data_IF_399639170026
#
_entry.id   IF_399639170026
#
_cell.length_a   1.000
_cell.length_b   1.000
_cell.length_c   1.000
_cell.angle_alpha   90.00
_cell.angle_beta   90.00
_cell.angle_gamma   90.00
#
_symmetry.space_group_name_H-M   'P 1'
#
loop_
_entity.id
_entity.type
_entity.pdbx_description
1 polymer ?
#
# COMPACT_ATOMS: atom_id res chain seq x y z
N UNK A 1 -59.23 -35.71 -70.54
CA UNK A 1 -57.94 -36.07 -69.62
C UNK A 1 -56.82 -35.00 -69.33
N UNK A 2 -56.36 -34.25 -70.53
CA UNK A 2 -55.08 -33.25 -70.29
C UNK A 2 -55.17 -32.16 -69.22
N UNK A 3 -56.92 -31.68 -69.34
CA UNK A 3 -56.88 -30.42 -68.87
C UNK A 3 -56.98 -30.84 -66.68
N UNK A 4 -57.23 -31.76 -66.97
CA UNK A 4 -56.89 -32.70 -65.48
C UNK A 4 -55.35 -33.13 -65.00
N UNK A 5 -54.69 -33.46 -65.79
CA UNK A 5 -53.30 -33.58 -65.66
C UNK A 5 -52.44 -32.35 -65.12
N UNK A 6 -52.67 -30.70 -66.14
CA UNK A 6 -52.63 -29.75 -65.86
C UNK A 6 -52.98 -29.19 -64.25
N UNK A 7 -54.01 -29.19 -63.84
CA UNK A 7 -54.69 -28.64 -62.08
C UNK A 7 -53.76 -29.91 -60.93
N UNK A 8 -53.79 -31.43 -61.64
CA UNK A 8 -52.54 -31.86 -60.62
C UNK A 8 -51.25 -31.51 -60.45
N UNK A 9 -50.66 -31.07 -61.46
CA UNK A 9 -49.28 -30.66 -61.85
C UNK A 9 -48.91 -29.26 -60.86
N UNK A 10 -50.09 -28.52 -61.22
CA UNK A 10 -50.18 -26.84 -60.72
C UNK A 10 -50.34 -27.26 -59.29
N UNK A 11 -50.86 -27.82 -58.69
CA UNK A 11 -51.56 -28.15 -57.10
C UNK A 11 -50.06 -29.25 -56.36
N UNK A 12 -49.30 -29.95 -57.47
CA UNK A 12 -48.05 -30.42 -56.51
C UNK A 12 -46.99 -29.51 -56.56
N UNK A 13 -46.94 -28.53 -57.74
CA UNK A 13 -46.42 -27.70 -57.35
C UNK A 13 -46.09 -26.40 -56.58
N UNK A 14 -47.70 -26.07 -56.20
CA UNK A 14 -47.84 -25.23 -55.15
C UNK A 14 -47.92 -26.01 -53.84
N UNK A 15 -47.84 -27.28 -53.39
CA UNK A 15 -47.61 -28.04 -52.38
C UNK A 15 -45.86 -28.52 -52.14
N UNK A 16 -45.04 -28.53 -53.57
CA UNK A 16 -43.75 -28.62 -53.24
C UNK A 16 -42.90 -26.90 -52.53
N UNK A 17 -43.52 -25.67 -52.66
CA UNK A 17 -43.03 -24.76 -52.34
C UNK A 17 -43.49 -24.30 -50.39
N UNK A 18 -44.31 -25.18 -50.21
CA UNK A 18 -44.29 -24.97 -48.43
C UNK A 18 -42.96 -26.04 -47.89
N UNK A 19 -41.91 -26.67 -48.12
CA UNK A 19 -41.55 -27.34 -47.15
C UNK A 19 -40.22 -26.47 -47.38
N UNK A 20 -40.17 -25.12 -47.49
CA UNK A 20 -38.89 -24.33 -47.50
C UNK A 20 -39.16 -23.43 -46.87
N UNK A 21 -39.43 -23.52 -45.80
CA UNK A 21 -39.39 -22.79 -44.24
C UNK A 21 -37.68 -22.52 -43.89
N UNK A 22 -37.45 -21.44 -44.70
CA UNK A 22 -35.81 -20.65 -44.06
C UNK A 22 -36.36 -20.42 -42.52
N UNK A 23 -36.26 -20.79 -41.07
CA UNK A 23 -36.07 -20.45 -40.26
C UNK A 23 -34.96 -19.50 -40.60
N UNK A 24 -34.40 -18.22 -41.15
CA UNK A 24 -33.78 -17.24 -40.61
C UNK A 24 -33.63 -17.00 -39.14
N UNK A 25 -33.07 -17.84 -38.27
CA UNK A 25 -32.98 -16.67 -36.75
C UNK A 25 -31.70 -15.78 -36.74
N UNK A 26 -32.46 -14.55 -36.95
CA UNK A 26 -31.24 -13.71 -36.75
C UNK A 26 -31.17 -13.15 -35.11
N UNK A 27 -30.02 -14.37 -34.86
CA UNK A 27 -29.53 -14.11 -34.04
C UNK A 27 -28.36 -13.27 -33.60
N UNK A 28 -28.04 -12.37 -32.87
CA UNK A 28 -26.65 -11.29 -32.79
C UNK A 28 -26.31 -11.43 -31.20
N UNK A 29 -25.09 -12.30 -30.75
CA UNK A 29 -24.80 -11.83 -29.71
C UNK A 29 -23.34 -11.66 -29.42
N UNK A 30 -23.96 -10.46 -28.79
CA UNK A 30 -22.29 -9.40 -28.01
C UNK A 30 -22.25 -9.68 -26.88
N UNK A 31 -21.13 -9.83 -26.84
CA UNK A 31 -20.09 -9.75 -25.25
C UNK A 31 -19.34 -8.84 -24.98
N UNK A 32 -19.68 -8.44 -23.71
CA UNK A 32 -18.63 -7.28 -23.28
C UNK A 32 -17.95 -7.60 -22.08
N UNK A 33 -16.53 -7.39 -22.10
CA UNK A 33 -15.93 -7.68 -20.91
C UNK A 33 -15.75 -7.02 -19.75
N UNK A 34 -16.39 -6.16 -19.07
CA UNK A 34 -16.44 -5.03 -18.21
C UNK A 34 -15.45 -5.72 -16.75
N UNK A 35 -13.96 -5.27 -17.31
CA UNK A 35 -13.20 -5.89 -16.08
C UNK A 35 -13.49 -3.99 -14.86
N UNK A 36 -14.09 -4.39 -13.74
CA UNK A 36 -13.91 -3.82 -12.46
C UNK A 36 -12.86 -3.85 -11.46
N UNK A 37 -11.94 -3.19 -11.07
CA UNK A 37 -10.89 -3.66 -10.55
C UNK A 37 -11.02 -2.80 -9.13
N UNK A 38 -10.94 -3.18 -8.20
CA UNK A 38 -10.85 -2.10 -6.37
C UNK A 38 -9.74 -2.58 -6.51
N UNK A 39 -9.41 -0.94 -5.61
CA UNK A 39 -8.15 -0.90 -4.92
C UNK A 39 -6.65 -1.17 -5.31
N UNK A 40 -5.66 -0.64 -5.81
CA UNK A 40 -4.29 -0.64 -5.98
C UNK A 40 -3.65 0.03 -4.57
N UNK A 41 -3.22 -0.32 -3.55
CA UNK A 41 -3.08 0.32 -2.34
C UNK A 41 -1.36 -0.57 -2.50
N UNK A 42 -0.20 0.52 -3.14
CA UNK A 42 1.12 0.15 -2.57
C UNK A 42 1.85 1.21 -2.21
N UNK A 43 3.03 1.11 -1.45
CA UNK A 43 3.65 2.16 -0.66
C UNK A 43 5.05 1.71 -0.44
N UNK A 44 5.93 2.49 -0.59
CA UNK A 44 7.48 2.01 -0.57
C UNK A 44 7.81 3.07 0.60
N UNK A 45 8.79 2.38 1.44
CA UNK A 45 9.44 3.14 3.02
C UNK A 45 10.87 3.65 2.28
N UNK A 46 11.36 4.86 2.52
CA UNK A 46 12.33 5.12 1.84
C UNK A 46 13.42 5.60 3.62
N UNK A 47 14.55 5.02 3.63
CA UNK A 47 15.33 5.40 4.71
C UNK A 47 16.85 6.06 4.38
N UNK A 48 16.87 7.06 4.48
CA UNK A 48 18.30 8.24 3.90
C UNK A 48 18.80 8.67 5.05
N UNK A 49 20.42 8.56 4.49
CA UNK A 49 21.68 8.84 5.00
C UNK A 49 21.58 10.48 5.07
N UNK A 50 23.50 10.71 6.03
CA UNK A 50 23.09 12.35 5.15
C UNK A 50 23.73 12.25 4.61
N UNK A 51 24.30 11.66 3.03
CA UNK A 51 25.11 11.73 1.86
C UNK A 51 23.60 11.91 1.10
N UNK A 52 22.41 11.15 1.31
CA UNK A 52 21.27 11.42 0.67
C UNK A 52 20.82 9.85 0.10
N UNK A 53 21.93 8.77 0.33
CA UNK A 53 21.39 8.03 -0.54
C UNK A 53 21.51 6.76 0.55
N UNK A 54 20.62 5.15 0.49
CA UNK A 54 19.97 4.62 1.18
C UNK A 54 20.93 4.07 2.64
N UNK A 55 20.05 4.31 3.57
CA UNK A 55 20.36 3.84 5.09
C UNK A 55 21.16 3.08 5.06
N UNK A 56 22.64 2.92 5.97
CA UNK A 56 23.11 1.58 5.92
C UNK A 56 23.67 1.90 7.51
N UNK A 57 23.76 0.56 8.07
CA UNK A 57 24.76 0.32 9.29
C UNK A 57 25.83 1.54 9.97
N UNK A 58 25.75 2.12 10.98
CA UNK A 58 26.69 3.04 11.41
C UNK A 58 27.07 2.38 12.49
N UNK A 59 28.60 2.90 12.31
CA UNK A 59 29.66 1.80 13.26
C UNK A 59 30.26 3.48 14.36
N UNK A 60 30.62 2.84 15.10
CA UNK A 60 30.85 4.11 16.04
C UNK A 60 30.37 5.06 16.45
N UNK A 61 28.88 5.01 16.56
CA UNK A 61 28.68 5.89 17.86
C UNK A 61 28.90 5.83 19.11
N UNK A 62 29.25 6.96 19.50
CA UNK A 62 29.25 7.56 20.86
C UNK A 62 27.59 8.16 21.42
N UNK A 63 28.19 8.12 22.77
CA UNK A 63 27.07 9.48 23.45
C UNK A 63 27.03 10.70 23.23
N UNK A 64 25.58 10.95 23.33
CA UNK A 64 25.70 12.21 22.46
C UNK A 64 25.71 12.43 21.34
N UNK A 65 25.80 12.11 19.95
CA UNK A 65 26.23 11.72 18.97
C UNK A 65 24.42 12.08 18.04
N UNK A 66 24.39 12.27 17.17
CA UNK A 66 23.37 12.39 16.13
C UNK A 66 23.66 11.63 14.99
N UNK A 67 22.45 10.57 14.65
CA UNK A 67 22.58 9.89 13.13
C UNK A 67 21.25 10.40 12.47
N UNK A 68 22.18 10.97 11.42
CA UNK A 68 21.01 11.36 10.31
C UNK A 68 20.22 10.00 9.59
N UNK A 69 18.78 9.45 9.46
CA UNK A 69 18.41 9.14 9.07
C UNK A 69 16.68 9.19 9.18
N UNK A 70 16.61 9.60 7.41
CA UNK A 70 15.81 10.17 6.91
C UNK A 70 14.47 9.57 6.51
N UNK A 71 13.00 8.80 7.27
CA UNK A 71 12.07 8.23 6.87
C UNK A 71 10.73 8.68 6.75
N UNK A 72 10.73 8.40 5.13
CA UNK A 72 9.73 9.28 4.79
C UNK A 72 9.13 7.88 3.54
N UNK A 73 7.57 7.72 3.43
CA UNK A 73 6.72 6.88 2.83
C UNK A 73 6.46 7.18 1.15
N UNK A 74 6.48 7.02 0.16
CA UNK A 74 5.96 6.55 -1.10
C UNK A 74 4.70 5.65 -1.26
N UNK A 75 3.70 6.93 -2.00
CA UNK A 75 2.66 5.87 -2.42
C UNK A 75 2.67 5.77 -3.74
N UNK A 76 3.40 4.50 -4.03
CA UNK A 76 3.84 3.96 -5.56
C UNK A 76 2.32 3.17 -6.26
N UNK A 77 1.33 3.25 -4.82
CA UNK A 77 0.09 2.40 -6.13
C UNK A 77 -0.66 3.52 -6.94
N UNK A 78 -2.08 3.29 -7.31
CA UNK A 78 -2.80 3.86 -8.61
C UNK A 78 -3.59 5.05 -7.72
N UNK A 79 -4.20 4.74 -6.51
CA UNK A 79 -4.86 5.52 -5.83
C UNK A 79 -4.50 6.52 -4.27
N UNK A 80 -5.37 7.11 -3.66
CA UNK A 80 -4.91 7.93 -2.91
C UNK A 80 -4.96 7.13 -1.77
N UNK A 81 -4.19 7.45 -0.75
CA UNK A 81 -3.86 6.21 0.52
C UNK A 81 -3.78 6.77 1.36
N UNK A 82 -4.43 6.76 2.92
CA UNK A 82 -3.78 6.75 4.15
C UNK A 82 -2.60 5.86 4.92
N UNK A 83 -1.80 7.03 5.48
CA UNK A 83 -0.51 6.07 5.60
C UNK A 83 -0.55 5.66 7.39
N UNK A 84 0.18 4.86 7.81
CA UNK A 84 0.49 5.00 9.30
C UNK A 84 2.32 4.17 8.99
N UNK A 85 2.71 4.35 10.59
CA UNK A 85 4.44 3.86 10.79
C UNK A 85 4.26 3.69 11.92
N UNK A 86 5.01 2.45 12.33
CA UNK A 86 5.18 1.94 13.62
C UNK A 86 7.03 1.94 13.49
N UNK A 87 7.08 2.72 14.70
CA UNK A 87 8.79 2.52 14.91
C UNK A 87 9.10 2.05 16.63
N UNK A 88 9.75 0.65 15.72
CA UNK A 88 9.88 -0.08 17.44
C UNK A 88 11.56 0.09 17.21
N UNK A 89 12.14 0.34 18.55
CA UNK A 89 13.44 -0.19 18.70
C UNK A 89 14.14 -1.06 20.04
N UNK A 90 15.30 -0.99 19.51
CA UNK A 90 16.11 -2.17 21.05
C UNK A 90 17.36 -2.01 20.93
N UNK A 91 18.06 -1.81 22.12
CA UNK A 91 19.54 -1.77 22.56
C UNK A 91 19.97 -2.75 23.05
N UNK A 92 20.67 -3.31 22.28
CA UNK A 92 21.48 -5.24 22.55
C UNK A 92 23.08 -4.82 23.19
N UNK A 93 22.80 -5.04 24.74
CA UNK A 93 24.51 -4.85 25.30
C UNK A 93 24.96 -6.22 25.12
N UNK A 94 26.15 -6.31 24.87
CA UNK A 94 27.15 -6.90 24.74
C UNK A 94 27.50 -8.20 25.62
N UNK A 95 27.32 -8.09 26.92
CA UNK A 95 26.77 -9.11 27.90
C UNK A 95 25.55 -10.02 27.84
N UNK A 96 24.49 -9.70 26.75
CA UNK A 96 23.28 -10.46 26.53
C UNK A 96 22.35 -9.95 27.40
N UNK A 97 22.31 -9.14 28.10
CA UNK A 97 21.43 -8.27 28.91
C UNK A 97 20.55 -7.35 28.10
N UNK A 98 19.37 -7.44 27.55
CA UNK A 98 18.65 -6.30 27.26
C UNK A 98 18.62 -5.32 28.67
N UNK A 99 18.83 -4.25 28.31
CA UNK A 99 18.30 -3.17 29.00
C UNK A 99 16.98 -3.33 29.40
N UNK A 100 16.35 -3.08 30.63
CA UNK A 100 14.97 -2.78 30.65
C UNK A 100 14.76 -1.23 30.01
N UNK A 101 14.27 -1.48 28.85
CA UNK A 101 14.10 -0.88 27.71
C UNK A 101 13.05 0.28 28.33
N UNK A 102 13.54 1.96 28.86
CA UNK A 102 13.03 2.23 29.99
C UNK A 102 13.10 3.21 28.62
N UNK A 103 13.22 3.42 27.17
CA UNK A 103 13.39 4.63 26.40
C UNK A 103 14.02 5.77 26.12
N UNK A 104 14.80 5.57 26.97
CA UNK A 104 15.88 7.33 27.30
C UNK A 104 17.09 7.04 26.76
N UNK A 105 17.54 5.63 25.77
CA UNK A 105 18.33 5.64 25.21
C UNK A 105 19.00 6.61 23.96
N UNK A 106 17.81 7.00 23.30
CA UNK A 106 17.45 6.67 22.35
C UNK A 106 16.54 7.92 22.08
N UNK A 107 16.21 9.13 21.54
CA UNK A 107 15.54 9.86 20.72
C UNK A 107 15.26 10.31 19.75
N UNK A 108 14.11 10.58 18.84
CA UNK A 108 14.18 10.90 17.53
C UNK A 108 13.29 12.19 17.59
N UNK A 109 13.42 13.44 16.56
CA UNK A 109 13.13 14.47 15.91
C UNK A 109 12.11 14.09 15.49
N UNK A 110 10.79 13.28 16.38
CA UNK A 110 9.55 13.13 14.86
C UNK A 110 8.57 14.55 14.97
N UNK A 111 8.44 14.47 13.59
CA UNK A 111 7.60 15.67 12.90
C UNK A 111 5.95 15.52 13.16
N UNK A 112 5.38 16.85 14.52
CA UNK A 112 4.37 16.36 14.80
C UNK A 112 3.24 17.68 14.50
N UNK A 113 3.97 18.03 13.37
CA UNK A 113 3.14 19.01 12.78
C UNK A 113 2.52 17.67 11.73
N UNK A 114 2.47 17.08 10.54
CA UNK A 114 2.33 16.31 9.86
C UNK A 114 2.00 14.99 9.93
N UNK A 115 2.57 14.60 11.44
CA UNK A 115 2.51 13.08 11.74
C UNK A 115 1.30 13.40 13.44
N UNK A 116 0.38 12.03 13.31
CA UNK A 116 -0.25 12.51 14.68
C UNK A 116 0.16 11.05 15.26
N UNK A 117 0.77 10.61 16.49
CA UNK A 117 0.72 9.32 17.29
C UNK A 117 -0.26 8.92 17.74
N UNK A 118 -0.73 8.21 17.55
CA UNK A 118 -1.34 7.20 18.49
C UNK A 118 -1.18 5.94 18.39
N UNK A 119 -2.05 5.43 19.37
CA UNK A 119 -1.99 3.81 19.65
C UNK A 119 -0.82 3.11 19.02
N UNK A 120 0.06 3.41 18.75
CA UNK A 120 1.74 2.56 18.64
C UNK A 120 1.99 2.93 17.14
N UNK A 121 1.28 3.93 16.37
CA UNK A 121 1.79 4.08 15.21
C UNK A 121 1.54 5.63 15.01
N UNK A 122 2.15 6.59 14.35
CA UNK A 122 2.46 7.62 13.75
C UNK A 122 1.74 7.67 12.69
N UNK A 123 0.45 8.58 12.79
CA UNK A 123 -0.19 8.47 11.51
C UNK A 123 -0.02 9.66 10.36
N UNK A 124 0.01 9.72 9.13
CA UNK A 124 0.19 10.78 8.24
C UNK A 124 -1.15 11.93 8.38
N UNK A 125 -1.01 13.26 8.51
CA UNK A 125 -2.57 13.74 8.84
C UNK A 125 -2.82 14.06 7.30
N UNK A 126 -2.20 13.82 6.20
CA UNK A 126 -2.94 14.49 4.92
C UNK A 126 -3.20 12.81 3.92
N UNK A 127 -4.31 13.02 3.14
CA UNK A 127 -4.23 11.96 2.30
C UNK A 127 -2.50 11.70 1.02
N UNK A 128 -1.93 10.66 1.17
CA UNK A 128 -1.47 10.53 0.17
C UNK A 128 -1.22 10.41 -1.41
N UNK A 129 -1.21 11.37 -2.05
CA UNK A 129 -1.68 11.17 -3.54
C UNK A 129 -0.76 10.23 -4.39
N UNK A 130 -1.17 9.22 -5.36
CA UNK A 130 -0.64 8.94 -5.90
C UNK A 130 0.99 9.55 -6.55
N UNK A 131 1.99 8.67 -6.51
CA UNK A 131 3.14 9.30 -6.54
C UNK A 131 4.05 10.16 -5.40
N UNK A 132 3.11 10.03 -4.87
CA UNK A 132 3.45 11.38 -3.36
C UNK A 132 4.24 10.80 -2.61
N UNK A 133 5.33 11.71 -1.91
CA UNK A 133 6.08 11.12 -0.76
C UNK A 133 5.76 12.24 0.04
N UNK A 134 5.45 11.01 1.66
CA UNK A 134 5.03 12.22 2.93
C UNK A 134 6.28 13.08 3.61
N UNK A 135 6.21 14.20 4.03
CA UNK A 135 7.16 14.88 4.93
C UNK A 135 8.04 13.51 5.58
N UNK A 136 9.22 14.11 6.12
CA UNK A 136 9.68 13.15 6.85
C UNK A 136 8.92 12.83 8.50
N UNK A 137 8.91 11.65 8.62
CA UNK A 137 8.50 11.21 9.85
C UNK A 137 9.88 11.51 11.11
N UNK A 138 10.56 11.56 10.95
CA UNK A 138 11.86 12.04 11.63
C UNK A 138 12.85 12.08 10.65
N UNK A 139 14.09 12.68 10.86
CA UNK A 139 14.98 13.28 10.28
C UNK A 139 16.64 12.61 10.92
N UNK A 140 16.72 12.46 12.55
CA UNK A 140 17.66 12.50 13.12
C UNK A 140 17.32 11.50 14.54
N UNK A 141 18.34 10.10 14.52
CA UNK A 141 18.58 9.67 16.01
C UNK A 141 19.21 10.16 16.64
N UNK A 142 19.22 10.68 17.86
CA UNK A 142 20.22 11.06 18.82
C UNK A 142 20.47 10.30 19.81
N UNK A 143 21.62 9.69 20.19
CA UNK A 143 21.75 9.11 21.38
C UNK A 143 22.28 9.74 22.57
N UNK A 144 21.34 9.30 23.64
CA UNK A 144 22.14 10.28 25.07
C UNK A 144 23.15 10.28 25.09
N UNK A 145 23.73 11.41 25.94
CA UNK A 145 24.66 12.03 26.06
C UNK A 145 25.41 11.02 27.14
N UNK A 146 24.24 10.60 28.66
CA UNK A 146 24.28 10.13 29.86
C UNK A 146 24.38 8.57 29.67
N UNK A 147 24.48 7.74 28.66
CA UNK A 147 24.37 6.62 28.21
C UNK A 147 26.35 5.94 29.06
N UNK A 148 26.11 5.46 30.18
CA UNK A 148 27.42 4.67 30.89
C UNK A 148 28.17 3.78 30.07
N UNK A 149 28.88 3.15 30.94
CA UNK A 149 30.20 2.21 29.77
C UNK A 149 29.13 0.90 29.91
N UNK A 150 28.29 0.75 30.57
CA UNK A 150 27.37 -0.68 29.93
C UNK A 150 26.89 -0.52 28.81
N UNK A 151 27.13 0.48 28.06
CA UNK A 151 26.19 0.72 26.68
C UNK A 151 27.48 0.65 25.59
N UNK A 152 28.69 0.42 25.99
CA UNK A 152 29.57 0.23 25.25
C UNK A 152 29.82 -1.11 24.11
N UNK A 153 30.43 -0.84 23.23
CA UNK A 153 29.85 -2.08 22.17
C UNK A 153 28.34 -2.35 21.61
N UNK A 154 27.45 -1.45 22.47
CA UNK A 154 25.97 -2.43 22.21
C UNK A 154 25.66 -1.91 20.58
N UNK A 155 24.52 -2.87 20.60
CA UNK A 155 24.21 -2.44 19.00
C UNK A 155 22.44 -1.58 19.62
N UNK A 156 22.39 -0.70 19.13
CA UNK A 156 20.62 -0.36 18.48
C UNK A 156 20.17 -0.94 17.21
N UNK A 157 19.20 -1.50 17.27
CA UNK A 157 18.13 -1.74 16.36
C UNK A 157 16.80 -0.85 16.03
N UNK A 158 16.54 -0.17 14.78
CA UNK A 158 15.70 0.59 14.80
C UNK A 158 14.50 -0.41 13.76
N UNK A 159 13.68 -0.62 13.80
CA UNK A 159 12.46 -1.24 12.93
C UNK A 159 11.72 -0.02 12.81
N UNK A 160 11.43 0.32 11.22
CA UNK A 160 10.43 0.93 10.88
C UNK A 160 9.52 0.56 9.76
N UNK A 161 8.21 0.41 10.41
CA UNK A 161 7.25 -0.42 9.87
C UNK A 161 6.45 0.38 8.78
N UNK A 162 5.82 0.58 7.71
CA UNK A 162 4.65 1.14 7.04
C UNK A 162 3.62 0.86 6.25
N UNK A 163 2.69 1.42 6.70
CA UNK A 163 1.35 0.77 6.21
C UNK A 163 -0.17 1.63 5.34
N UNK A 164 -0.64 0.82 4.66
CA UNK A 164 -1.73 2.27 3.95
C UNK A 164 -3.10 1.60 4.07
N UNK A 165 -4.08 2.04 3.70
CA UNK A 165 -5.29 1.81 3.26
C UNK A 165 -5.74 2.71 2.49
N UNK A 166 -7.02 1.93 1.33
CA UNK A 166 -7.21 3.66 0.71
C UNK A 166 -8.15 4.37 1.37
N UNK A 167 -7.85 5.54 0.93
CA UNK A 167 -8.68 7.14 1.74
C UNK A 167 -9.97 7.22 1.05
N UNK A 168 -10.34 6.80 -0.07
CA UNK A 168 -11.81 6.78 -0.54
C UNK A 168 -12.79 6.25 -0.19
N UNK A 169 -13.55 6.35 0.77
CA UNK A 169 -14.87 6.21 1.40
C UNK A 169 -14.24 5.44 2.42
N UNK A 170 -13.10 6.18 3.29
CA UNK A 170 -12.55 5.54 4.45
C UNK A 170 -12.38 6.38 5.43
N UNK A 171 -13.28 7.22 6.36
CA UNK A 171 -12.35 7.86 7.18
C UNK A 171 -12.87 9.68 6.70
N UNK A 172 -13.04 10.50 7.02
CA UNK A 172 -12.91 12.05 7.00
C UNK A 172 -11.32 12.19 7.34
N UNK A 173 -10.74 11.48 8.42
CA UNK A 173 -9.13 11.55 9.25
C UNK A 173 -8.60 10.37 8.95
N UNK A 174 -7.05 10.61 8.64
CA UNK A 174 -6.46 9.26 9.16
C UNK A 174 -6.65 8.01 10.03
N UNK A 175 -6.93 9.25 11.38
CA UNK A 175 -7.75 8.34 12.43
C UNK A 175 -9.32 7.74 12.73
N UNK A 176 -9.88 7.75 11.59
CA UNK A 176 -11.24 7.24 11.26
C UNK A 176 -10.69 6.20 10.48
N UNK A 177 -9.66 5.67 9.53
CA UNK A 177 -9.59 5.34 8.64
C UNK A 177 -9.45 3.63 8.88
N UNK A 178 -10.46 3.18 8.28
CA UNK A 178 -10.34 1.33 8.87
C UNK A 178 -9.31 0.73 7.75
N UNK A 179 -9.56 -1.13 8.08
CA UNK A 179 -9.28 -1.56 7.34
C UNK A 179 -7.63 -1.46 7.46
N UNK A 180 -6.84 -1.53 7.99
CA UNK A 180 -5.64 -1.12 8.06
C UNK A 180 -4.61 -2.91 7.91
N UNK A 181 -3.75 -3.04 7.24
CA UNK A 181 -3.04 -4.24 7.16
C UNK A 181 -2.31 -4.44 8.73
N UNK A 182 -2.55 -5.99 9.01
CA UNK A 182 -1.82 -6.39 10.12
C UNK A 182 -0.42 -6.71 10.05
N UNK A 183 0.68 -6.14 11.29
CA UNK A 183 1.67 -6.73 11.22
C UNK A 183 2.19 -7.92 10.91
#
# INVERSE_FOLDING_TARGET
MKRKLLIIAAIMCCAALITTGTIAYFTAQDTAQNRITSGNVAIVIHEVGDDGEPFTDVVDVVPGDNVTKVVTVENTGANPVWVRVAVEYVVNLVEGAVSEFDGEELSFDFNTTDWTYSEGYYYYNSILEPGATTTALFNTVSFNIELGNEYMNSVAVIDVNAYATQSANNGATVLEAQGWPEP
#
